data_IF_607120087741
#
_entry.id   IF_607120087741
#
_cell.length_a   1.000
_cell.length_b   1.000
_cell.length_c   1.000
_cell.angle_alpha   90.00
_cell.angle_beta   90.00
_cell.angle_gamma   90.00
#
_symmetry.space_group_name_H-M   'P 1'
#
loop_
_entity.id
_entity.type
_entity.pdbx_description
1 polymer ?
#
# COMPACT_ATOMS: atom_id res chain seq x y z
N UNK A 1 -13.37 -33.72 7.03
CA UNK A 1 -12.34 -33.06 7.51
C UNK A 1 -13.37 -31.62 7.82
N UNK A 2 -12.89 -30.67 8.09
CA UNK A 2 -14.01 -29.36 8.66
C UNK A 2 -14.24 -28.73 7.24
N UNK A 3 -13.66 -28.68 6.10
CA UNK A 3 -14.06 -28.63 4.77
C UNK A 3 -15.59 -29.39 4.00
N UNK A 4 -15.26 -31.02 4.72
CA UNK A 4 -16.82 -31.69 4.08
C UNK A 4 -17.66 -31.71 4.84
N UNK A 5 -17.70 -31.09 6.41
CA UNK A 5 -18.67 -30.61 6.99
C UNK A 5 -19.30 -29.30 6.31
N UNK A 6 -18.68 -27.79 6.29
CA UNK A 6 -18.93 -26.30 6.09
C UNK A 6 -19.66 -27.34 4.13
N UNK A 7 -19.08 -27.15 3.69
CA UNK A 7 -19.75 -28.05 2.49
C UNK A 7 -20.68 -28.70 2.15
N UNK A 8 -21.08 -29.70 3.42
CA UNK A 8 -22.30 -30.94 3.33
C UNK A 8 -23.44 -30.00 3.81
N UNK A 9 -22.99 -28.48 5.03
CA UNK A 9 -24.18 -28.04 5.18
C UNK A 9 -24.80 -27.29 4.92
N UNK A 10 -23.66 -26.48 3.54
CA UNK A 10 -23.91 -25.48 2.66
C UNK A 10 -24.90 -26.24 1.36
N UNK A 11 -24.91 -27.08 0.73
CA UNK A 11 -25.35 -28.28 -0.11
C UNK A 11 -27.16 -29.09 0.50
N UNK A 12 -26.79 -29.20 1.75
CA UNK A 12 -27.86 -29.49 2.84
C UNK A 12 -29.35 -28.05 2.58
N UNK A 13 -28.89 -26.86 2.01
CA UNK A 13 -29.55 -25.44 2.09
C UNK A 13 -29.52 -25.52 0.67
N UNK A 14 -29.19 -26.40 -0.30
CA UNK A 14 -29.34 -25.34 -1.54
C UNK A 14 -28.22 -24.33 -2.08
N UNK A 15 -27.21 -24.35 -1.20
CA UNK A 15 -26.51 -23.10 -1.42
C UNK A 15 -25.01 -23.69 -1.99
N UNK A 16 -24.53 -22.78 -3.10
CA UNK A 16 -23.57 -23.14 -4.01
C UNK A 16 -21.97 -23.13 -3.24
N UNK A 17 -21.43 -23.90 -2.88
CA UNK A 17 -20.25 -23.67 -2.33
C UNK A 17 -19.27 -23.18 -3.47
N UNK A 18 -19.59 -23.33 -4.56
CA UNK A 18 -17.76 -22.60 -5.61
C UNK A 18 -17.28 -21.64 -5.38
N UNK A 19 -18.37 -20.64 -4.77
CA UNK A 19 -17.57 -19.24 -4.85
C UNK A 19 -16.88 -18.86 -3.16
N UNK A 20 -17.38 -19.86 -2.65
CA UNK A 20 -16.40 -20.39 -1.28
C UNK A 20 -15.20 -20.72 -1.73
N UNK A 21 -14.65 -21.90 -3.00
CA UNK A 21 -13.35 -22.31 -3.44
C UNK A 21 -12.95 -20.97 -3.80
N UNK A 22 -13.15 -20.32 -4.60
CA UNK A 22 -12.92 -19.13 -5.32
C UNK A 22 -12.54 -18.19 -4.55
N UNK A 23 -12.89 -17.77 -3.05
CA UNK A 23 -12.85 -16.69 -2.44
C UNK A 23 -11.50 -17.48 -1.29
N UNK A 24 -11.64 -18.38 -1.19
CA UNK A 24 -10.54 -19.32 -0.04
C UNK A 24 -9.48 -19.28 -1.37
N UNK A 25 -9.23 -19.64 -2.21
CA UNK A 25 -7.87 -19.58 -3.59
C UNK A 25 -7.45 -18.42 -3.68
N UNK A 26 -8.62 -17.40 -3.55
CA UNK A 26 -7.68 -16.02 -3.14
C UNK A 26 -7.15 -15.48 -2.12
N UNK A 27 -7.71 -16.33 -0.96
CA UNK A 27 -6.75 -16.12 0.12
C UNK A 27 -5.79 -16.98 0.46
N UNK A 28 -5.59 -18.51 -0.55
CA UNK A 28 -3.98 -18.68 -0.34
C UNK A 28 -3.19 -18.39 -1.56
N UNK A 29 -3.92 -17.83 -2.53
CA UNK A 29 -2.94 -17.00 -3.77
C UNK A 29 -1.96 -15.32 -2.90
N UNK A 30 -2.94 -14.87 -1.88
CA UNK A 30 -2.55 -13.94 -1.45
C UNK A 30 -1.73 -13.93 -0.02
N UNK A 31 -1.39 -15.16 0.63
CA UNK A 31 -0.77 -16.12 1.77
C UNK A 31 0.09 -16.24 1.22
N UNK A 32 0.47 -17.01 0.26
CA UNK A 32 1.43 -17.26 -1.14
C UNK A 32 2.52 -16.32 -1.38
N UNK A 33 1.83 -14.87 -1.33
CA UNK A 33 2.35 -14.06 -2.31
C UNK A 33 3.04 -13.26 -0.88
N UNK A 34 2.41 -13.49 0.24
CA UNK A 34 3.08 -12.79 1.45
C UNK A 34 4.61 -13.43 1.53
N UNK A 35 4.64 -14.55 1.30
CA UNK A 35 6.12 -15.64 1.33
C UNK A 35 6.90 -14.93 0.54
N UNK A 36 8.62 -15.15 1.04
CA UNK A 36 9.36 -14.83 0.00
C UNK A 36 9.46 -15.51 -1.38
N UNK A 37 9.31 -16.10 -1.89
CA UNK A 37 9.42 -17.20 -2.88
C UNK A 37 8.21 -16.29 -4.16
N UNK A 38 6.33 -16.27 -3.05
CA UNK A 38 5.74 -15.51 -3.54
C UNK A 38 5.73 -14.04 -4.17
N UNK A 39 6.44 -13.50 -3.25
CA UNK A 39 6.91 -11.90 -3.75
C UNK A 39 7.88 -12.29 -4.36
N UNK A 40 8.95 -13.04 -5.11
CA UNK A 40 10.22 -13.16 -6.08
C UNK A 40 9.34 -13.28 -7.21
N UNK A 41 8.31 -14.37 -7.39
CA UNK A 41 7.69 -14.24 -8.63
C UNK A 41 6.66 -12.97 -9.32
N UNK A 42 6.15 -12.54 -8.16
CA UNK A 42 5.24 -11.23 -8.32
C UNK A 42 6.65 -10.01 -8.86
N UNK A 43 7.50 -9.96 -8.18
CA UNK A 43 8.90 -8.82 -9.00
C UNK A 43 9.22 -9.29 -9.82
N UNK A 44 9.63 -10.68 -10.28
CA UNK A 44 9.95 -10.81 -11.59
C UNK A 44 8.65 -10.52 -12.81
N UNK A 45 7.28 -10.62 -12.50
CA UNK A 45 6.31 -10.01 -13.32
C UNK A 45 6.43 -8.57 -13.69
N UNK A 46 6.49 -7.65 -12.11
CA UNK A 46 5.91 -6.31 -12.04
C UNK A 46 8.02 -5.58 -13.33
N UNK A 47 8.95 -6.42 -12.99
CA UNK A 47 10.28 -5.82 -13.45
C UNK A 47 9.82 -6.61 -14.93
N UNK A 48 9.24 -7.61 -15.44
CA UNK A 48 8.95 -7.49 -16.91
C UNK A 48 8.44 -6.44 -17.49
N UNK A 49 8.32 -5.47 -16.88
CA UNK A 49 7.74 -4.67 -18.05
C UNK A 49 8.59 -2.77 -17.18
N UNK A 50 8.51 -2.34 -18.07
CA UNK A 50 9.51 -0.49 -18.10
C UNK A 50 9.04 0.39 -16.98
N UNK A 51 8.54 -0.49 -15.47
CA UNK A 51 8.00 0.42 -14.75
C UNK A 51 9.24 1.48 -14.67
N UNK A 52 9.03 2.68 -13.86
CA UNK A 52 9.19 3.70 -13.39
C UNK A 52 9.63 4.22 -11.77
N UNK A 53 8.79 3.15 -11.37
CA UNK A 53 8.84 3.16 -9.27
C UNK A 53 8.02 1.60 -9.15
N UNK A 54 8.90 1.23 -8.03
CA UNK A 54 8.01 0.20 -7.03
C UNK A 54 7.31 0.69 -6.08
N UNK A 55 6.81 0.00 -5.44
CA UNK A 55 6.36 0.78 -3.90
C UNK A 55 5.88 -0.80 -3.11
N UNK A 56 6.91 -0.71 -1.85
CA UNK A 56 6.92 -1.78 -0.77
C UNK A 56 5.21 -1.16 0.42
N UNK A 57 4.70 -1.98 0.22
CA UNK A 57 3.56 -1.36 1.23
C UNK A 57 3.76 -1.75 3.14
N UNK A 58 4.20 -2.73 3.36
CA UNK A 58 4.70 -3.40 4.91
C UNK A 58 5.73 -3.63 5.23
N UNK A 59 6.21 -3.39 6.15
CA UNK A 59 7.29 -3.84 6.28
C UNK A 59 8.46 -3.00 5.86
N UNK A 60 9.86 -3.71 5.76
CA UNK A 60 11.14 -3.41 5.45
C UNK A 60 11.02 -3.85 4.24
N UNK A 61 11.24 -3.56 2.68
CA UNK A 61 10.96 -3.83 1.66
C UNK A 61 12.55 -5.31 1.69
N UNK A 62 11.80 -6.31 1.05
CA UNK A 62 12.95 -7.31 0.98
C UNK A 62 14.11 -7.28 0.04
N UNK A 63 15.13 -7.68 0.62
CA UNK A 63 16.58 -7.57 -0.21
C UNK A 63 16.76 -7.50 -1.81
N UNK A 64 15.86 -9.06 -2.21
CA UNK A 64 15.16 -9.06 -3.77
C UNK A 64 14.58 -8.11 -4.45
N UNK A 65 14.28 -7.05 -3.62
CA UNK A 65 13.22 -5.95 -3.94
C UNK A 65 14.51 -4.82 -4.37
N UNK A 66 14.92 -4.60 -3.95
CA UNK A 66 15.75 -3.72 -3.77
C UNK A 66 17.18 -4.08 -4.24
N UNK A 67 17.60 -5.35 -4.57
CA UNK A 67 18.70 -5.88 -5.51
C UNK A 67 18.19 -5.79 -7.41
N UNK A 68 17.07 -5.80 -7.21
CA UNK A 68 16.42 -5.77 -8.35
C UNK A 68 16.07 -4.83 -9.34
N UNK A 69 15.33 -4.15 -8.18
CA UNK A 69 15.32 -2.36 -8.43
C UNK A 69 16.23 -1.62 -8.88
N UNK A 70 17.80 -1.64 -8.53
CA UNK A 70 18.86 -1.20 -8.72
C UNK A 70 19.25 -1.32 -9.67
N UNK A 71 19.35 -2.72 -10.00
CA UNK A 71 19.83 -3.24 -11.11
C UNK A 71 19.24 -2.77 -12.32
N UNK A 72 18.47 -2.50 -11.91
CA UNK A 72 17.65 -1.68 -13.33
C UNK A 72 16.93 -0.59 -13.23
N UNK A 73 17.76 0.25 -12.57
CA UNK A 73 17.72 1.68 -12.13
C UNK A 73 16.36 2.18 -11.75
N UNK A 74 15.14 1.40 -11.29
CA UNK A 74 13.94 1.32 -11.05
C UNK A 74 14.11 2.21 -9.43
N UNK A 75 13.73 3.43 -9.07
CA UNK A 75 13.69 3.87 -7.40
C UNK A 75 12.02 3.12 -7.07
N UNK A 76 12.71 2.81 -5.71
CA UNK A 76 11.68 1.91 -4.68
C UNK A 76 10.92 2.83 -3.82
N UNK A 77 9.94 3.16 -3.04
CA UNK A 77 9.33 3.83 -2.48
C UNK A 77 8.54 2.81 -1.55
N UNK A 78 8.75 3.19 -0.29
CA UNK A 78 8.18 2.74 1.02
C UNK A 78 7.40 3.12 1.85
N UNK A 79 6.25 2.30 2.62
CA UNK A 79 5.33 3.27 3.28
C UNK A 79 5.99 3.45 4.85
N UNK A 80 5.95 4.45 5.39
CA UNK A 80 6.12 4.68 6.86
C UNK A 80 5.39 5.71 7.62
N UNK A 81 5.11 4.98 9.02
CA UNK A 81 3.64 5.35 9.85
C UNK A 81 4.21 6.03 10.90
N UNK A 82 5.72 6.03 11.43
CA UNK A 82 6.26 6.28 12.72
C UNK A 82 8.06 6.86 11.84
N UNK A 83 8.20 7.72 12.83
CA UNK A 83 9.88 7.78 12.71
C UNK A 83 10.80 6.80 12.96
N UNK A 84 10.94 6.00 13.31
CA UNK A 84 11.19 4.43 13.23
C UNK A 84 11.25 3.95 12.26
N UNK A 85 10.29 3.67 11.55
CA UNK A 85 10.00 3.51 10.57
C UNK A 85 10.71 4.21 9.47
N UNK A 86 10.62 5.43 9.34
CA UNK A 86 11.44 6.07 8.22
C UNK A 86 12.91 5.65 8.25
N UNK A 87 13.76 5.64 9.47
CA UNK A 87 15.49 5.31 9.84
C UNK A 87 15.12 3.92 8.69
N UNK A 88 14.85 2.84 9.14
CA UNK A 88 14.80 1.46 8.95
C UNK A 88 14.68 1.78 7.46
N UNK A 89 13.87 1.87 6.63
CA UNK A 89 13.67 2.66 5.32
C UNK A 89 14.73 3.22 4.81
N UNK A 90 15.57 3.85 5.41
CA UNK A 90 16.68 4.70 4.64
C UNK A 90 17.65 3.76 4.72
N UNK A 91 17.78 3.28 6.29
CA UNK A 91 18.98 1.54 6.04
C UNK A 91 19.10 0.80 5.39
N UNK A 92 17.81 0.67 4.84
CA UNK A 92 17.42 -0.81 3.94
C UNK A 92 17.59 0.41 2.16
N UNK A 93 18.29 1.40 1.97
CA UNK A 93 18.37 2.03 1.12
C UNK A 93 17.13 2.14 -0.55
N UNK A 94 16.00 2.69 0.54
CA UNK A 94 15.07 2.64 0.21
C UNK A 94 14.82 4.14 -0.13
N UNK A 95 14.41 4.50 -1.66
CA UNK A 95 14.79 5.99 -2.56
C UNK A 95 13.83 6.91 -2.42
N UNK A 96 12.58 6.71 -1.79
CA UNK A 96 10.84 7.93 -1.50
C UNK A 96 10.57 7.35 -0.50
N UNK A 97 10.38 8.09 0.52
CA UNK A 97 9.30 7.72 1.36
C UNK A 97 7.72 7.88 1.89
N UNK A 98 6.92 7.24 1.96
CA UNK A 98 5.66 7.32 1.93
C UNK A 98 4.71 8.07 3.32
N UNK A 99 5.27 9.31 3.73
CA UNK A 99 5.39 9.07 5.41
C UNK A 99 3.36 8.86 5.40
N UNK A 100 2.46 7.99 5.83
CA UNK A 100 1.31 7.59 5.86
C UNK A 100 0.44 8.00 7.26
N UNK A 101 0.24 9.60 7.73
CA UNK A 101 -0.06 9.51 8.71
C UNK A 101 -2.02 9.17 9.07
N UNK A 102 -2.17 8.88 10.04
CA UNK A 102 -3.64 8.22 10.25
C UNK A 102 -4.61 8.46 9.99
N UNK A 103 -4.85 9.65 9.47
CA UNK A 103 -5.83 9.88 8.17
C UNK A 103 -5.82 9.25 7.20
N UNK A 104 -5.35 8.59 6.88
CA UNK A 104 -4.67 7.57 5.55
C UNK A 104 -6.31 6.50 5.75
N UNK A 105 -6.18 6.33 4.36
CA UNK A 105 -7.44 5.08 4.54
C UNK A 105 -6.43 3.54 4.62
N UNK A 106 -6.69 2.21 4.69
CA UNK A 106 -6.13 1.11 5.10
C UNK A 106 -5.00 1.03 6.32
N UNK A 107 -3.99 0.07 6.19
CA UNK A 107 -3.22 -0.36 7.22
C UNK A 107 -2.14 1.47 7.32
N UNK A 108 -2.57 1.93 7.98
CA UNK A 108 -1.67 3.35 8.23
C UNK A 108 -1.32 3.01 9.75
N UNK A 109 -0.47 4.06 10.38
CA UNK A 109 0.09 4.44 11.82
C UNK A 109 -0.81 5.30 12.70
N UNK A 110 -0.51 5.32 13.93
CA UNK A 110 -1.32 6.23 14.61
C UNK A 110 -1.38 7.67 14.53
N UNK A 111 -0.52 8.04 14.60
CA UNK A 111 0.47 9.48 14.06
C UNK A 111 -0.46 10.20 13.36
N UNK A 112 -1.04 11.09 13.50
CA UNK A 112 -1.28 12.24 12.16
C UNK A 112 -0.50 12.59 11.71
N UNK A 113 -1.24 12.94 10.61
CA UNK A 113 0.02 13.47 9.20
C UNK A 113 0.66 14.93 9.72
N UNK A 114 0.38 15.50 10.24
CA UNK A 114 0.38 16.81 10.80
C UNK A 114 1.57 16.75 11.74
N UNK A 115 1.30 15.85 12.56
CA UNK A 115 2.92 15.46 13.44
C UNK A 115 3.73 14.33 12.93
N UNK A 116 3.37 13.38 12.10
CA UNK A 116 3.81 12.21 11.37
C UNK A 116 5.46 13.24 10.39
N UNK A 117 4.98 14.13 9.26
CA UNK A 117 5.59 14.53 8.41
C UNK A 117 6.72 15.50 8.78
N UNK A 118 6.77 16.24 9.93
CA UNK A 118 7.66 16.84 9.76
C UNK A 118 8.54 15.93 10.63
N UNK A 119 8.31 14.99 11.46
CA UNK A 119 9.16 14.10 12.43
C UNK A 119 9.81 12.98 11.60
N UNK A 120 9.16 12.68 9.89
CA UNK A 120 9.92 12.02 9.13
C UNK A 120 10.83 12.61 8.63
N UNK A 121 10.44 13.88 7.84
CA UNK A 121 11.35 14.67 7.18
C UNK A 121 12.57 15.04 8.10
N UNK A 122 12.47 15.09 9.08
CA UNK A 122 13.89 15.39 9.86
C UNK A 122 14.62 14.78 10.26
N UNK A 123 14.47 12.93 9.84
CA UNK A 123 15.13 12.27 9.89
C UNK A 123 15.67 11.58 8.40
N UNK A 124 15.13 12.16 7.19
CA UNK A 124 15.26 11.66 5.76
C UNK A 124 16.77 12.46 5.07
N UNK A 125 17.03 13.04 5.61
CA UNK A 125 18.00 13.87 4.51
C UNK A 125 17.89 14.02 3.47
N UNK A 126 18.52 13.45 2.61
CA UNK A 126 18.21 14.09 1.03
C UNK A 126 16.99 13.34 0.36
N UNK A 127 17.04 12.46 1.42
CA UNK A 127 15.79 11.39 1.18
C UNK A 127 14.43 11.87 0.36
N UNK A 128 13.42 11.96 -0.50
CA UNK A 128 12.06 12.31 -1.13
C UNK A 128 11.27 12.14 0.20
N UNK A 129 10.14 12.71 0.50
CA UNK A 129 9.24 12.75 1.52
C UNK A 129 7.60 12.61 0.80
N UNK A 130 7.23 12.29 0.41
CA UNK A 130 5.84 12.20 0.01
C UNK A 130 4.91 11.98 1.12
N UNK A 131 3.66 13.22 1.40
CA UNK A 131 2.61 13.29 2.32
C UNK A 131 2.10 12.23 2.24
N UNK A 132 1.29 11.56 2.99
CA UNK A 132 0.13 10.30 2.49
C UNK A 132 -1.19 10.84 3.88
N UNK A 133 -2.31 10.81 3.80
CA UNK A 133 -3.49 10.69 4.67
C UNK A 133 -3.85 12.19 4.81
N UNK A 134 -5.50 12.56 4.20
CA UNK A 134 -6.44 13.31 4.34
C UNK A 134 -5.87 14.44 3.40
N UNK A 135 -5.07 14.52 2.36
CA UNK A 135 -4.87 15.11 1.25
C UNK A 135 -5.62 14.61 0.24
N UNK A 136 -6.31 15.75 0.03
CA UNK A 136 -7.96 15.67 -1.49
C UNK A 136 -7.36 16.83 -2.04
N UNK A 137 -7.12 17.96 -1.87
CA UNK A 137 -6.92 19.36 -2.92
C UNK A 137 -5.89 19.74 -2.67
N UNK A 138 -5.61 21.04 -3.52
CA UNK A 138 -4.09 21.77 -3.60
C UNK A 138 -3.29 22.47 -2.68
N UNK A 139 -4.83 23.17 -1.73
CA UNK A 139 -4.35 23.21 -0.06
C UNK A 139 -3.62 22.69 0.37
N UNK A 140 -4.32 21.23 0.88
CA UNK A 140 -3.67 20.44 1.93
C UNK A 140 -2.41 19.74 1.19
N UNK A 141 -2.10 19.38 -0.06
CA UNK A 141 -1.07 19.06 -0.93
C UNK A 141 0.25 20.19 -0.20
N UNK A 142 -0.11 21.95 -0.54
CA UNK A 142 0.44 23.31 -0.09
C UNK A 142 0.87 22.71 1.08
N UNK A 143 0.18 22.97 2.27
CA UNK A 143 0.51 22.46 3.63
C UNK A 143 1.11 21.46 3.86
N UNK A 144 1.28 20.58 3.53
CA UNK A 144 2.08 18.96 3.03
C UNK A 144 3.41 19.49 2.81
N UNK A 145 3.85 20.82 1.74
CA UNK A 145 5.09 20.89 1.36
C UNK A 145 5.47 22.13 2.17
N UNK A 146 4.60 22.89 2.97
CA UNK A 146 5.16 23.70 3.91
C UNK A 146 5.36 22.83 4.96
N UNK A 147 5.03 21.76 5.35
CA UNK A 147 5.81 20.83 6.50
C UNK A 147 7.17 20.11 6.12
N UNK A 148 7.61 20.28 4.91
CA UNK A 148 9.10 19.62 4.69
C UNK A 148 8.62 18.63 3.36
N UNK A 149 7.12 18.12 2.98
CA UNK A 149 7.28 16.86 2.03
C UNK A 149 7.76 17.34 0.46
N UNK A 150 7.83 16.70 -0.30
CA UNK A 150 8.30 16.96 -1.57
C UNK A 150 7.17 17.14 -2.63
N UNK A 151 6.56 16.10 -1.55
CA UNK A 151 4.81 16.38 -2.38
C UNK A 151 3.92 15.43 -1.78
N UNK A 152 3.09 15.10 -2.43
CA UNK A 152 1.09 14.15 -1.87
C UNK A 152 1.59 12.75 -2.62
N UNK A 153 0.93 11.55 -1.93
CA UNK A 153 0.42 10.26 -2.07
C UNK A 153 -0.84 10.44 -1.82
N UNK A 154 -1.50 10.51 -2.84
CA UNK A 154 -2.83 10.13 -2.43
C UNK A 154 -3.74 8.79 -2.70
N UNK A 155 -4.78 8.20 -1.83
CA UNK A 155 -5.62 7.23 -2.30
C UNK A 155 -7.19 7.72 -2.32
N UNK A 156 -7.93 8.23 -1.02
CA UNK A 156 -9.22 7.92 -1.26
C UNK A 156 -9.83 9.36 -2.44
N UNK A 157 -9.13 10.34 -2.69
CA UNK A 157 -9.74 11.06 -4.17
C UNK A 157 -9.75 10.55 -4.90
N UNK A 158 -8.66 9.27 -5.31
CA UNK A 158 -9.10 8.89 -7.02
C UNK A 158 -9.65 7.83 -6.88
N UNK A 159 -10.64 7.48 -5.31
CA UNK A 159 -11.83 6.25 -5.48
C UNK A 159 -13.14 7.21 -6.32
N UNK A 160 -12.92 8.11 -6.35
CA UNK A 160 -14.50 9.07 -6.65
C UNK A 160 -14.14 9.86 -8.13
N UNK A 161 -12.96 9.57 -8.65
CA UNK A 161 -12.78 10.39 -10.11
C UNK A 161 -14.00 8.98 -11.11
N UNK A 162 -13.59 9.85 -12.34
CA UNK A 162 -14.57 9.17 -13.37
C UNK A 162 -14.06 7.56 -14.17
N UNK A 163 -12.37 7.75 -14.37
CA UNK A 163 -11.95 6.28 -13.96
C UNK A 163 -11.98 5.21 -13.52
N UNK A 164 -12.26 5.42 -12.31
CA UNK A 164 -12.08 4.85 -11.21
C UNK A 164 -13.16 3.71 -11.01
N UNK A 165 -12.93 2.10 -11.03
CA UNK A 165 -13.92 0.94 -11.05
C UNK A 165 -14.20 0.63 -10.02
N UNK A 166 -14.38 1.35 -8.88
CA UNK A 166 -15.03 0.71 -6.75
C UNK A 166 -16.75 0.87 -7.64
N UNK A 167 -17.34 -0.61 -6.90
CA UNK A 167 -18.48 -0.82 -7.29
C UNK A 167 -19.43 0.77 -7.03
N UNK A 168 -20.54 0.63 -7.23
CA UNK A 168 -21.13 1.74 -7.31
C UNK A 168 -21.77 2.39 -5.97
N UNK A 169 -21.83 0.99 -5.14
CA UNK A 169 -22.60 1.37 -3.93
C UNK A 169 -20.98 1.82 -3.00
N UNK A 170 -20.22 1.55 -3.32
CA UNK A 170 -19.08 2.43 -2.58
C UNK A 170 -18.39 3.03 -2.60
N UNK A 171 -18.43 3.93 -4.17
CA UNK A 171 -18.68 5.61 -4.81
C UNK A 171 -19.18 6.42 -4.38
N UNK A 172 -20.84 5.35 -4.18
CA UNK A 172 -21.63 6.43 -3.18
C UNK A 172 -21.25 6.85 -2.02
N UNK A 173 -21.11 5.44 -1.34
CA UNK A 173 -20.61 6.00 -0.03
C UNK A 173 -19.41 6.85 0.38
N UNK A 174 -18.56 7.00 -0.59
CA UNK A 174 -17.10 7.80 -0.01
C UNK A 174 -17.93 9.48 -0.33
N UNK A 175 -18.90 9.61 -1.52
CA UNK A 175 -19.35 11.11 -1.46
C UNK A 175 -20.43 11.45 -1.06
N UNK A 176 -20.94 10.27 0.11
CA UNK A 176 -21.69 10.70 0.66
C UNK A 176 -21.51 11.17 2.45
N UNK A 177 -19.95 10.64 2.73
CA UNK A 177 -19.69 10.41 3.70
C UNK A 177 -19.24 11.85 4.32
#
# INVERSE_FOLDING_TARGET
SHREFISGVLQAHDIDSDALDEAENGRLNFARNLEEAGAADMLDVAFSFPIRLIANALGTPPRVMIDQAKSRDVPVAALVGTRVHAVAQIAAGVDILVAAGGEAGGHCGDISTMVLIPEVVSVAGDTPVLAAGGIVTGRQMAAAMAMGAAGAWCGSVWLTTVEAEPSPVIKEKLLSA
#
